data_IF_545888331263
#
_entry.id   IF_545888331263
#
_cell.length_a   1.000
_cell.length_b   1.000
_cell.length_c   1.000
_cell.angle_alpha   90.00
_cell.angle_beta   90.00
_cell.angle_gamma   90.00
#
_symmetry.space_group_name_H-M   'P 1'
#
loop_
_entity.id
_entity.type
_entity.pdbx_description
1 polymer ?
#
# COMPACT_ATOMS: atom_id res chain seq x y z
N UNK A 1 7.19 -1.48 -10.18
CA UNK A 1 8.21 -1.65 -9.02
C UNK A 1 7.74 -1.33 -7.63
N UNK A 2 7.69 -1.58 -6.41
CA UNK A 2 7.71 -1.28 -5.38
C UNK A 2 8.54 -0.50 -4.73
N UNK A 3 8.48 0.44 -4.03
CA UNK A 3 9.94 1.25 -3.49
C UNK A 3 9.50 1.47 -1.87
N UNK A 4 9.65 0.88 -0.99
CA UNK A 4 9.69 1.57 0.40
C UNK A 4 10.63 2.35 0.76
N UNK A 5 10.45 3.37 1.24
CA UNK A 5 11.75 4.32 1.55
C UNK A 5 10.78 5.26 2.89
N UNK A 6 11.55 5.86 3.49
CA UNK A 6 11.24 6.98 4.75
C UNK A 6 9.69 6.85 5.38
N UNK A 7 9.64 5.56 5.23
CA UNK A 7 8.40 5.15 5.88
C UNK A 7 7.61 4.74 5.36
N UNK A 8 7.28 5.02 3.94
CA UNK A 8 6.18 5.18 2.38
C UNK A 8 6.61 3.90 1.85
N UNK A 9 5.65 3.56 1.05
CA UNK A 9 5.35 2.76 0.25
C UNK A 9 5.55 3.63 -1.54
N UNK A 10 5.90 3.84 -2.12
CA UNK A 10 5.87 4.22 -3.44
C UNK A 10 5.89 2.96 -4.63
N UNK A 11 5.27 3.56 -5.16
CA UNK A 11 4.33 2.15 -6.39
C UNK A 11 5.13 3.33 -7.62
N UNK A 12 5.95 2.52 -8.93
CA UNK A 12 6.25 2.91 -10.08
C UNK A 12 6.01 2.37 -11.07
N UNK A 13 5.46 2.44 -11.96
CA UNK A 13 5.43 1.79 -13.24
C UNK A 13 6.28 2.03 -14.23
N UNK A 14 6.47 1.79 -15.66
CA UNK A 14 7.78 2.12 -16.55
C UNK A 14 6.57 2.30 -17.20
N UNK A 15 6.59 3.92 -17.87
CA UNK A 15 5.94 4.57 -18.90
C UNK A 15 7.41 5.19 -19.80
N UNK A 16 6.48 4.92 -21.10
CA UNK A 16 7.87 5.13 -21.94
C UNK A 16 9.16 4.44 -21.77
N UNK A 17 10.23 5.18 -21.41
CA UNK A 17 11.51 4.83 -20.78
C UNK A 17 12.13 5.45 -19.51
N UNK A 18 10.58 5.95 -18.72
CA UNK A 18 11.29 6.23 -17.04
C UNK A 18 9.92 5.66 -16.24
N UNK A 19 10.59 5.24 -14.69
CA UNK A 19 9.88 4.88 -14.23
C UNK A 19 9.21 6.23 -13.61
N UNK A 20 7.99 6.33 -13.81
CA UNK A 20 6.54 7.14 -13.02
C UNK A 20 6.25 6.74 -11.87
N UNK A 21 5.76 7.47 -10.73
CA UNK A 21 4.91 7.42 -9.34
C UNK A 21 3.89 7.24 -9.96
N UNK A 22 3.01 6.17 -9.06
CA UNK A 22 1.56 5.87 -9.63
C UNK A 22 1.10 5.49 -8.58
N UNK A 23 -0.10 6.44 -8.28
CA UNK A 23 -0.94 6.07 -7.18
C UNK A 23 -1.85 4.39 -6.89
N UNK A 24 -1.73 3.83 -7.81
CA UNK A 24 -2.29 2.01 -8.20
C UNK A 24 -1.11 1.24 -8.65
N UNK A 25 -0.87 0.12 -7.94
CA UNK A 25 -0.19 -0.84 -8.72
C UNK A 25 -1.19 -1.62 -9.78
N UNK A 26 -0.53 -1.55 -10.76
CA UNK A 26 -0.60 -2.62 -12.01
C UNK A 26 -1.34 -4.37 -11.20
N UNK A 27 -0.96 -4.79 -10.44
CA UNK A 27 -1.55 -6.04 -9.84
C UNK A 27 -3.12 -5.87 -8.76
N UNK A 28 -3.44 -4.37 -8.26
CA UNK A 28 -4.33 -3.87 -7.44
C UNK A 28 -4.79 -2.59 -8.01
N UNK A 29 -5.26 -2.63 -9.37
CA UNK A 29 -5.75 -1.15 -10.05
C UNK A 29 -6.89 -0.40 -9.57
N UNK A 30 -7.81 -1.18 -8.55
CA UNK A 30 -8.69 -0.63 -7.34
C UNK A 30 -8.41 0.11 -6.27
N UNK A 31 -6.89 -0.31 -5.86
CA UNK A 31 -6.74 -0.29 -4.45
C UNK A 31 -5.30 0.66 -4.44
N UNK A 32 -5.87 1.74 -3.46
CA UNK A 32 -4.34 2.54 -2.81
C UNK A 32 -2.92 1.95 -1.82
N UNK A 33 -2.81 0.83 -2.31
CA UNK A 33 -1.81 0.22 -1.92
C UNK A 33 -1.27 0.80 -1.08
N UNK A 34 -0.49 2.18 -0.84
CA UNK A 34 0.05 2.63 -0.59
C UNK A 34 -0.24 3.07 0.60
N UNK A 35 -1.49 3.83 0.41
CA UNK A 35 -2.30 4.66 1.63
C UNK A 35 -2.68 3.19 2.78
N UNK A 36 -3.17 2.05 2.64
CA UNK A 36 -3.36 0.43 2.73
C UNK A 36 -2.61 0.53 3.50
N UNK A 37 -0.92 0.80 2.98
CA UNK A 37 0.17 0.23 3.84
C UNK A 37 0.62 1.47 5.20
N UNK A 38 0.41 2.53 4.80
CA UNK A 38 0.63 3.28 5.32
C UNK A 38 -0.27 3.66 6.93
N UNK A 39 -1.97 3.10 6.62
CA UNK A 39 -2.55 2.83 7.79
C UNK A 39 -2.26 1.79 8.52
N UNK A 40 -1.87 0.43 7.67
CA UNK A 40 -1.31 -0.59 8.42
C UNK A 40 -0.21 -0.41 9.08
N UNK A 41 1.23 0.79 9.50
CA UNK A 41 1.89 1.07 9.73
C UNK A 41 1.70 2.03 11.12
N UNK A 42 0.52 2.51 10.90
CA UNK A 42 0.22 3.66 11.36
C UNK A 42 -0.52 2.88 13.10
N UNK A 43 -1.20 2.21 12.73
CA UNK A 43 -2.16 0.96 13.69
C UNK A 43 -1.50 0.02 14.10
N UNK A 44 -0.40 -0.29 13.51
CA UNK A 44 0.93 -1.34 14.06
C UNK A 44 1.36 -0.40 15.42
N UNK A 45 2.11 0.49 15.16
CA UNK A 45 2.40 1.79 15.96
C UNK A 45 1.93 1.92 17.18
N UNK A 46 0.11 2.51 16.80
CA UNK A 46 -0.77 2.94 17.88
C UNK A 46 -1.21 1.82 19.24
N UNK A 47 -1.25 0.98 18.14
CA UNK A 47 -2.01 0.16 19.57
C UNK A 47 -1.03 -1.76 19.08
N UNK A 48 -1.25 -2.14 18.01
CA UNK A 48 -0.32 -3.77 17.88
C UNK A 48 -0.14 -4.37 16.57
N UNK A 49 0.57 -4.87 15.95
CA UNK A 49 0.51 -5.58 14.49
C UNK A 49 -0.68 -6.59 14.76
N UNK A 50 -1.34 -7.34 15.56
CA UNK A 50 -2.58 -7.62 15.74
C UNK A 50 -3.81 -7.47 14.67
N UNK A 51 -3.64 -5.88 15.67
CA UNK A 51 -4.70 -4.90 15.18
C UNK A 51 -4.75 -4.85 13.66
N UNK A 52 -3.34 -4.11 13.41
CA UNK A 52 -3.00 -3.68 11.97
C UNK A 52 -3.40 -5.21 10.77
N UNK A 53 -2.93 -6.41 11.47
CA UNK A 53 -3.28 -7.45 10.44
C UNK A 53 -4.48 -7.32 10.09
N UNK A 54 -5.57 -7.24 10.98
CA UNK A 54 -6.96 -7.70 10.85
C UNK A 54 -7.81 -6.12 10.07
N UNK A 55 -6.66 -5.19 10.54
CA UNK A 55 -7.52 -3.91 9.38
C UNK A 55 -7.31 -4.18 8.19
N UNK A 56 -5.99 -4.99 8.00
CA UNK A 56 -4.97 -5.01 6.28
C UNK A 56 -6.60 -6.16 5.71
N UNK A 57 -6.34 -6.78 5.79
CA UNK A 57 -7.44 -8.02 5.72
C UNK A 57 -9.13 -7.72 5.43
N UNK A 58 -9.60 -6.54 6.45
CA UNK A 58 -10.52 -6.01 6.05
C UNK A 58 -10.64 -5.44 4.75
N UNK A 59 -9.58 -4.47 4.88
CA UNK A 59 -9.41 -3.98 3.58
C UNK A 59 -9.34 -4.39 2.02
N UNK A 60 -8.42 -5.11 2.41
CA UNK A 60 -8.15 -6.19 0.78
C UNK A 60 -9.49 -7.23 0.87
N UNK A 61 -10.45 -7.45 1.90
CA UNK A 61 -11.25 -8.01 1.59
C UNK A 61 -13.33 -7.40 0.96
N UNK A 62 -13.00 -6.01 1.30
CA UNK A 62 -13.57 -5.15 1.03
C UNK A 62 -14.01 -4.58 -0.53
N UNK A 63 -12.82 -5.09 -0.96
CA UNK A 63 -13.02 -4.77 -2.77
C UNK A 63 -13.56 -6.32 -3.58
N UNK A 64 -14.04 -7.14 -2.79
CA UNK A 64 -14.04 -8.44 -3.43
C UNK A 64 -15.45 -8.76 -3.63
#
# INVERSE_FOLDING_TARGET
MWLYKGKQLKIYALESDNYQLQNNSRYFPNLNIAEIVQESLQIAQERNSSAAMRELRRKFNSDS
#
